data_IF_007326478459
#
_entry.id   IF_007326478459
#
_cell.length_a   1.000
_cell.length_b   1.000
_cell.length_c   1.000
_cell.angle_alpha   90.00
_cell.angle_beta   90.00
_cell.angle_gamma   90.00
#
_symmetry.space_group_name_H-M   'P 1'
#
loop_
_entity.id
_entity.type
_entity.pdbx_description
1 polymer ?
#
# COMPACT_ATOMS: atom_id res chain seq x y z
N UNK A 1 -16.84 17.95 0.81
CA UNK A 1 -16.30 16.83 0.65
C UNK A 1 -15.63 16.10 1.79
N UNK A 2 -16.12 14.96 2.34
CA UNK A 2 -14.72 14.18 3.53
C UNK A 2 -14.74 12.92 2.51
N UNK A 3 -13.04 12.61 2.65
CA UNK A 3 -12.90 11.55 2.12
C UNK A 3 -11.47 11.20 3.50
N UNK A 4 -12.24 9.66 3.54
CA UNK A 4 -11.64 8.54 4.46
C UNK A 4 -10.47 7.96 3.72
N UNK A 5 -9.58 8.35 3.49
CA UNK A 5 -8.29 7.77 3.39
C UNK A 5 -7.47 6.99 4.10
N UNK A 6 -7.50 5.53 3.77
CA UNK A 6 -6.99 4.07 3.79
C UNK A 6 -6.02 3.95 3.38
N UNK A 7 -4.90 4.21 3.82
CA UNK A 7 -3.24 4.38 3.24
C UNK A 7 -2.33 3.99 4.17
N UNK A 8 -0.96 3.86 3.78
CA UNK A 8 0.34 2.93 3.65
C UNK A 8 1.23 4.41 4.70
N UNK A 9 2.45 3.56 5.25
CA UNK A 9 3.27 4.14 5.56
C UNK A 9 3.73 5.28 4.67
N UNK A 10 3.99 5.20 3.42
CA UNK A 10 3.78 6.46 2.67
C UNK A 10 2.66 7.58 2.50
N UNK A 11 2.33 7.40 3.09
CA UNK A 11 0.98 8.08 3.77
C UNK A 11 0.22 8.99 4.52
N UNK A 12 0.87 8.22 5.26
CA UNK A 12 0.95 9.16 7.18
C UNK A 12 2.69 9.71 7.35
N UNK A 13 3.64 9.06 6.85
CA UNK A 13 4.72 9.51 7.00
C UNK A 13 5.28 10.85 6.59
N UNK A 14 6.36 10.99 7.07
CA UNK A 14 6.89 12.52 6.96
C UNK A 14 8.46 12.14 6.15
N UNK A 15 7.75 11.82 4.97
CA UNK A 15 8.94 11.28 3.80
C UNK A 15 9.22 12.71 2.74
N UNK A 16 8.01 13.27 2.18
CA UNK A 16 8.16 14.55 1.64
C UNK A 16 7.09 15.43 2.35
N UNK A 17 7.15 16.92 1.76
CA UNK A 17 6.84 18.03 2.76
C UNK A 17 5.25 17.80 2.79
N UNK A 18 4.61 18.55 3.83
CA UNK A 18 3.07 17.91 4.03
C UNK A 18 2.04 18.16 2.46
N UNK A 19 3.11 19.78 1.69
CA UNK A 19 2.14 20.00 0.76
C UNK A 19 3.11 19.08 -0.25
N UNK A 20 3.29 18.17 -0.46
CA UNK A 20 3.86 17.40 -1.81
C UNK A 20 2.83 16.35 -1.08
N UNK A 21 2.50 15.70 -0.90
CA UNK A 21 1.73 14.79 -0.34
C UNK A 21 0.58 14.72 -1.36
N UNK A 22 0.56 13.31 -1.28
CA UNK A 22 -0.38 12.95 -2.84
C UNK A 22 -1.62 12.73 -2.66
N UNK A 23 -2.21 12.87 -1.38
CA UNK A 23 -3.64 13.63 -0.71
C UNK A 23 -4.15 14.68 -0.99
N UNK A 24 -3.06 15.63 -0.82
CA UNK A 24 -3.04 17.08 -0.84
C UNK A 24 -3.07 17.48 -2.44
N UNK A 25 -2.24 16.76 -2.83
CA UNK A 25 -2.21 17.51 -4.14
C UNK A 25 -3.11 16.57 -5.18
N UNK A 26 -4.00 15.68 -4.62
CA UNK A 26 -5.04 15.25 -5.74
C UNK A 26 -6.63 15.67 -4.99
N UNK A 27 -6.25 16.27 -3.47
CA UNK A 27 -7.53 16.98 -3.19
C UNK A 27 -7.33 18.76 -4.16
N UNK A 28 -6.58 19.20 -4.17
CA UNK A 28 -6.32 20.31 -5.16
C UNK A 28 -7.00 20.31 -5.98
N UNK A 29 -7.05 18.83 -6.83
CA UNK A 29 -7.57 18.82 -8.04
C UNK A 29 -9.00 18.63 -8.17
N UNK A 30 -9.79 17.97 -7.06
CA UNK A 30 -11.25 17.63 -6.37
C UNK A 30 -11.57 18.29 -6.05
N UNK A 31 -11.14 19.69 -5.43
CA UNK A 31 -11.39 21.20 -4.65
C UNK A 31 -12.01 21.62 -6.39
N UNK A 32 -11.47 21.72 -7.16
CA UNK A 32 -11.00 22.40 -8.57
C UNK A 32 -12.33 21.89 -9.19
N UNK A 33 -12.40 20.55 -9.76
CA UNK A 33 -13.37 19.92 -9.92
C UNK A 33 -14.88 19.77 -9.29
N UNK A 34 -14.63 20.14 -8.09
CA UNK A 34 -16.10 19.94 -7.42
C UNK A 34 -16.77 21.11 -7.01
N UNK A 35 -15.85 22.19 -6.99
CA UNK A 35 -15.86 23.18 -6.19
C UNK A 35 -16.50 23.51 -5.23
N UNK A 36 -16.18 22.43 -4.23
CA UNK A 36 -16.20 22.77 -2.77
C UNK A 36 -14.72 21.87 -2.19
N UNK A 37 -14.00 22.50 -1.11
CA UNK A 37 -13.23 22.15 -0.10
C UNK A 37 -12.85 20.88 0.07
N UNK A 38 -12.10 19.69 -0.06
CA UNK A 38 -12.23 18.58 0.33
C UNK A 38 -10.98 18.20 1.27
N UNK A 39 -12.16 17.81 2.73
CA UNK A 39 -11.37 17.09 3.99
C UNK A 39 -10.81 15.82 4.05
N UNK A 40 -9.51 15.81 4.44
CA UNK A 40 -8.72 14.50 4.46
C UNK A 40 -8.58 14.26 5.75
N UNK A 41 -9.16 12.85 6.14
CA UNK A 41 -8.99 11.96 7.13
C UNK A 41 -8.11 10.66 6.62
N UNK A 42 -6.55 11.25 7.16
CA UNK A 42 -5.50 9.78 6.82
C UNK A 42 -5.23 8.85 7.92
N UNK A 43 -5.87 7.57 7.97
CA UNK A 43 -5.45 6.84 9.08
C UNK A 43 -4.08 5.71 8.25
N UNK A 44 -3.79 5.02 9.13
CA UNK A 44 -2.35 4.04 8.50
C UNK A 44 -2.98 2.93 8.74
N UNK A 45 -2.89 2.11 7.51
CA UNK A 45 -3.28 0.57 7.61
C UNK A 45 -2.40 -0.52 7.43
N UNK A 46 -2.39 -1.66 8.33
CA UNK A 46 -1.73 -2.67 8.58
C UNK A 46 -2.61 -3.65 8.67
N UNK A 47 -2.84 -5.26 7.85
CA UNK A 47 -3.62 -5.99 7.77
C UNK A 47 -3.64 -7.12 8.85
N UNK A 48 -3.39 -6.33 10.06
CA UNK A 48 -4.02 -6.84 11.06
C UNK A 48 -5.11 -7.99 11.78
N UNK A 49 -5.74 -8.58 12.71
CA UNK A 49 -6.89 -8.93 12.52
C UNK A 49 -7.77 -7.87 13.44
N UNK A 50 -7.33 -6.91 14.18
CA UNK A 50 -8.31 -6.10 14.56
C UNK A 50 -8.77 -4.73 13.31
N UNK A 51 -7.64 -4.97 12.48
CA UNK A 51 -8.57 -3.67 11.13
C UNK A 51 -9.57 -3.40 10.60
N UNK A 52 -10.16 -4.36 10.68
CA UNK A 52 -12.09 -4.37 10.09
C UNK A 52 -12.34 -3.56 11.31
N UNK A 53 -12.36 -3.73 12.61
CA UNK A 53 -12.58 -3.39 13.73
C UNK A 53 -12.46 -1.34 13.88
N UNK A 54 -10.75 -1.18 13.49
CA UNK A 54 -10.36 -0.01 13.76
C UNK A 54 -11.47 0.90 11.96
N UNK A 55 -11.32 0.37 11.01
CA UNK A 55 -12.26 0.64 10.01
C UNK A 55 -13.33 1.17 9.89
N UNK A 56 -14.46 0.07 10.82
CA UNK A 56 -15.46 0.51 11.33
C UNK A 56 -15.97 1.90 12.33
N UNK A 57 -14.58 1.86 13.23
CA UNK A 57 -14.82 2.80 14.15
C UNK A 57 -14.34 4.06 13.21
N UNK A 58 -13.35 4.07 12.20
CA UNK A 58 -13.25 5.86 11.22
C UNK A 58 -14.15 6.14 10.72
N UNK A 59 -14.62 5.33 10.40
CA UNK A 59 -16.10 5.21 9.35
C UNK A 59 -17.03 5.69 10.07
N UNK A 60 -17.07 5.50 11.40
CA UNK A 60 -18.27 6.12 12.44
C UNK A 60 -17.94 7.29 13.00
N UNK A 61 -16.72 7.33 13.25
CA UNK A 61 -15.89 8.72 13.81
C UNK A 61 -16.11 10.02 12.47
N UNK A 62 -15.44 9.51 11.34
CA UNK A 62 -15.53 10.44 10.44
C UNK A 62 -16.92 10.87 9.46
N UNK A 63 -17.58 9.87 9.56
CA UNK A 63 -18.67 10.08 8.42
C UNK A 63 -17.90 10.60 7.20
N UNK A 64 -17.54 9.87 6.44
CA UNK A 64 -17.05 10.51 4.79
C UNK A 64 -17.67 10.18 3.97
N UNK A 65 -17.61 10.96 2.41
CA UNK A 65 -18.32 11.44 1.39
C UNK A 65 -17.85 9.91 0.81
N UNK A 66 -16.32 9.59 0.86
CA UNK A 66 -15.93 8.94 -0.04
C UNK A 66 -15.14 7.95 1.22
N UNK A 67 -14.76 6.91 0.69
CA UNK A 67 -13.87 5.86 1.39
C UNK A 67 -12.55 5.26 0.75
N UNK A 68 -11.45 5.43 0.69
CA UNK A 68 -10.29 4.98 -0.06
C UNK A 68 -9.51 4.18 0.43
N UNK A 69 -9.55 2.87 0.41
CA UNK A 69 -8.87 1.92 1.08
C UNK A 69 -7.68 1.63 -0.79
N UNK A 70 -6.19 1.87 0.05
CA UNK A 70 -5.21 1.64 -0.40
C UNK A 70 -4.43 0.20 -0.30
N UNK A 71 -4.36 -0.93 -0.81
CA UNK A 71 -4.40 -1.96 -0.85
C UNK A 71 -2.37 -1.99 -0.74
N UNK A 72 -1.74 -2.14 -0.05
CA UNK A 72 -0.80 -1.93 -0.45
C UNK A 72 0.30 -3.41 -0.14
N UNK A 73 0.76 -3.36 -1.76
CA UNK A 73 2.05 -4.40 -2.00
C UNK A 73 3.09 -5.57 -0.74
N UNK A 74 3.46 -3.86 -0.19
CA UNK A 74 4.86 -4.14 0.58
C UNK A 74 4.34 -5.49 1.61
N UNK A 75 2.61 -5.60 1.96
CA UNK A 75 2.64 -6.63 3.09
C UNK A 75 2.57 -8.33 2.97
N UNK A 76 2.71 -8.20 1.29
CA UNK A 76 2.77 -9.68 0.74
C UNK A 76 4.06 -10.07 -0.07
N UNK A 77 4.06 -8.96 -0.63
CA UNK A 77 5.73 -8.86 -1.56
C UNK A 77 6.80 -8.87 -1.05
N UNK A 78 6.99 -8.21 -0.16
CA UNK A 78 7.77 -7.59 0.45
C UNK A 78 9.24 -8.73 1.27
N UNK A 79 9.87 -9.09 1.25
CA UNK A 79 10.60 -10.37 1.84
C UNK A 79 12.04 -9.70 2.88
N UNK A 80 11.53 -9.42 3.59
CA UNK A 80 12.26 -9.58 4.65
C UNK A 80 13.34 -10.26 5.49
N UNK A 81 14.67 -10.55 5.50
CA UNK A 81 15.31 -11.30 5.76
C UNK A 81 15.41 -11.14 7.48
N UNK A 82 15.05 -9.96 8.27
CA UNK A 82 15.07 -10.32 9.58
C UNK A 82 13.76 -11.08 9.97
N UNK A 83 12.65 -10.82 9.27
CA UNK A 83 11.14 -12.17 9.66
C UNK A 83 12.09 -13.12 9.18
N UNK A 84 12.56 -13.73 8.15
CA UNK A 84 13.50 -14.72 7.70
C UNK A 84 14.28 -15.69 9.21
N UNK A 85 15.18 -14.82 9.76
CA UNK A 85 15.60 -15.24 10.78
C UNK A 85 15.03 -15.58 12.21
N UNK A 86 14.09 -14.22 12.45
CA UNK A 86 13.04 -14.74 13.67
C UNK A 86 12.30 -16.31 13.31
N UNK A 87 12.09 -16.62 12.30
CA UNK A 87 11.46 -17.65 12.37
C UNK A 87 12.14 -18.57 12.12
N UNK A 88 13.44 -18.84 11.63
CA UNK A 88 14.12 -20.04 11.67
C UNK A 88 14.87 -20.55 13.19
N UNK A 89 15.19 -19.17 13.75
CA UNK A 89 15.83 -19.56 15.35
C UNK A 89 14.55 -19.33 15.80
N UNK A 90 13.12 -19.39 16.04
CA UNK A 90 12.27 -19.82 17.28
C UNK A 90 12.54 -19.06 18.06
N UNK A 91 12.09 -20.24 19.24
CA UNK A 91 11.95 -20.01 20.30
C UNK A 91 13.60 -19.72 20.86
N UNK A 92 14.76 -19.72 20.23
CA UNK A 92 16.47 -20.06 20.25
C UNK A 92 16.61 -19.05 20.24
N UNK A 93 15.77 -17.73 20.03
CA UNK A 93 16.70 -16.34 20.74
C UNK A 93 16.11 -15.53 19.44
N UNK A 94 14.81 -16.23 18.50
CA UNK A 94 14.84 -15.74 16.59
C UNK A 94 14.29 -14.13 16.87
N UNK A 95 13.89 -13.88 18.80
CA UNK A 95 12.86 -12.59 18.63
C UNK A 95 14.17 -11.46 19.01
N UNK A 96 15.21 -12.12 19.49
CA UNK A 96 16.34 -10.66 19.95
C UNK A 96 16.79 -10.64 18.41
N UNK A 97 17.55 -11.53 17.88
CA UNK A 97 17.75 -11.69 16.31
C UNK A 97 17.06 -10.91 15.80
N UNK A 98 15.99 -10.94 15.29
CA UNK A 98 15.19 -10.29 14.58
C UNK A 98 14.62 -8.98 14.39
N UNK A 99 14.47 -8.43 15.86
CA UNK A 99 14.83 -7.09 16.41
C UNK A 99 15.69 -6.65 16.04
N UNK A 100 17.05 -6.97 16.56
CA UNK A 100 18.65 -6.29 16.38
C UNK A 100 18.63 -6.41 14.90
N UNK A 101 17.98 -7.35 13.73
CA UNK A 101 18.01 -6.99 12.39
C UNK A 101 16.87 -5.77 11.73
N UNK A 102 15.71 -5.65 12.60
CA UNK A 102 15.09 -4.74 12.33
C UNK A 102 15.52 -3.26 12.90
N UNK A 103 15.92 -3.08 14.29
CA UNK A 103 16.88 -1.99 14.66
C UNK A 103 17.90 -1.38 13.23
N UNK A 104 18.69 -1.88 13.07
CA UNK A 104 19.89 -2.15 12.00
C UNK A 104 18.92 -1.66 10.69
N UNK A 105 18.16 -2.45 9.79
CA UNK A 105 17.54 -1.93 8.80
C UNK A 105 16.51 -0.36 8.97
N UNK A 106 16.02 -0.53 9.86
CA UNK A 106 15.66 1.45 10.00
C UNK A 106 16.78 2.08 10.59
N UNK A 107 17.68 2.24 10.82
CA UNK A 107 18.88 3.29 10.98
C UNK A 107 18.91 3.93 9.70
N UNK A 108 18.93 5.21 9.31
CA UNK A 108 19.21 5.91 8.35
C UNK A 108 20.68 5.75 7.97
N UNK A 109 21.46 5.40 8.84
CA UNK A 109 22.92 5.15 8.40
C UNK A 109 23.12 4.49 7.69
N UNK A 110 22.39 2.98 7.87
CA UNK A 110 22.71 2.01 7.49
C UNK A 110 21.66 1.62 6.18
N UNK A 111 21.08 2.46 6.47
CA UNK A 111 19.71 2.43 4.89
C UNK A 111 20.50 2.64 3.68
N UNK A 112 21.10 3.96 4.16
CA UNK A 112 22.04 4.77 2.82
C UNK A 112 22.94 3.84 2.02
N UNK A 113 24.00 3.17 2.91
CA UNK A 113 24.80 2.74 2.78
C UNK A 113 24.96 1.25 1.65
N UNK A 114 25.53 1.74 1.15
CA UNK A 114 26.09 0.78 -0.11
C UNK A 114 26.41 -0.83 -0.06
N UNK A 115 27.26 -0.51 1.16
CA UNK A 115 27.43 -2.05 1.41
C UNK A 115 26.44 -2.80 2.24
N UNK A 116 26.46 -2.30 3.48
CA UNK A 116 25.11 -2.60 3.65
C UNK A 116 23.92 -3.29 2.79
N UNK A 117 23.73 -2.78 2.11
CA UNK A 117 22.26 -2.98 1.23
C UNK A 117 22.79 -4.02 0.05
N UNK A 118 24.25 -4.10 -0.26
CA UNK A 118 24.81 -5.13 -0.97
C UNK A 118 24.65 -6.56 -0.29
N UNK A 119 25.44 -6.36 1.53
CA UNK A 119 24.91 -7.59 2.03
C UNK A 119 23.68 -8.14 2.50
N UNK A 120 22.64 -7.21 2.74
CA UNK A 120 20.65 -7.15 2.43
C UNK A 120 20.94 -8.17 1.30
N UNK A 121 21.08 -7.55 0.17
CA UNK A 121 20.70 -8.45 -0.72
C UNK A 121 21.24 -9.88 -1.18
N UNK A 122 22.62 -9.92 -0.91
CA UNK A 122 23.21 -11.34 -1.13
C UNK A 122 22.67 -12.21 0.04
N UNK A 123 22.11 -11.73 1.46
CA UNK A 123 21.63 -12.33 2.46
C UNK A 123 19.85 -12.70 2.06
N UNK A 124 19.30 -11.69 1.30
CA UNK A 124 18.06 -12.09 0.35
C UNK A 124 18.27 -13.64 -0.83
N UNK A 125 19.43 -13.13 -1.36
CA UNK A 125 19.47 -14.22 -2.42
C UNK A 125 19.75 -15.64 -2.03
N UNK A 126 20.56 -15.70 -0.26
CA UNK A 126 20.84 -16.94 -0.16
C UNK A 126 20.09 -17.97 1.22
N UNK A 127 19.81 -17.02 2.23
CA UNK A 127 18.68 -17.71 3.14
C UNK A 127 17.45 -17.33 2.59
N UNK A 128 16.85 -15.73 1.53
CA UNK A 128 15.60 -15.56 1.17
C UNK A 128 15.63 -14.76 2.24
N UNK A 129 14.00 -14.65 2.30
CA UNK A 129 13.01 -13.82 3.17
C UNK A 129 11.25 -13.93 3.83
N UNK A 130 10.93 -14.02 3.91
CA UNK A 130 9.85 -13.96 4.46
C UNK A 130 8.58 -12.46 4.29
N UNK A 131 7.43 -12.88 4.11
CA UNK A 131 6.59 -12.02 4.20
C UNK A 131 5.84 -11.45 5.53
N UNK A 132 5.18 -10.44 5.51
CA UNK A 132 4.72 -9.97 7.03
C UNK A 132 3.17 -10.59 6.88
N UNK A 133 2.91 -11.02 5.84
CA UNK A 133 1.44 -11.32 5.95
C UNK A 133 1.44 -12.59 3.91
N UNK A 134 0.58 -13.53 4.52
CA UNK A 134 0.67 -14.45 3.44
C UNK A 134 -0.26 -13.47 2.48
N UNK A 135 -0.66 -14.06 1.29
CA UNK A 135 -1.85 -13.50 0.12
C UNK A 135 -2.89 -13.56 0.64
N UNK A 136 -3.29 -15.31 1.31
CA UNK A 136 -4.45 -15.44 1.45
C UNK A 136 -5.45 -14.30 2.66
N UNK A 137 -3.85 -14.39 3.96
CA UNK A 137 -3.83 -13.33 5.49
C UNK A 137 -4.64 -11.95 4.78
N UNK A 138 -4.16 -11.58 3.61
CA UNK A 138 -4.28 -10.23 3.22
C UNK A 138 -5.83 -10.11 2.28
N UNK A 139 -5.89 -11.20 1.30
CA UNK A 139 -7.48 -11.22 1.18
C UNK A 139 -8.61 -11.03 1.93
N UNK A 140 -8.13 -12.43 3.06
CA UNK A 140 -8.95 -12.43 4.03
C UNK A 140 -9.43 -11.03 4.69
N UNK A 141 -8.40 -10.18 5.45
CA UNK A 141 -8.37 -9.33 5.64
C UNK A 141 -9.38 -7.72 5.49
N UNK A 142 -9.07 -7.70 3.72
CA UNK A 142 -9.12 -6.79 3.27
C UNK A 142 -10.74 -7.10 2.75
N UNK A 143 -10.92 -8.01 2.60
CA UNK A 143 -12.73 -8.69 2.37
C UNK A 143 -13.65 -7.83 3.52
N UNK A 144 -13.03 -8.66 4.76
CA UNK A 144 -13.71 -7.49 5.83
C UNK A 144 -13.84 -6.07 5.82
N UNK A 145 -12.52 -5.67 5.70
CA UNK A 145 -12.53 -3.90 5.34
C UNK A 145 -13.33 -3.69 4.65
N UNK A 146 -13.27 -4.09 3.48
CA UNK A 146 -14.23 -3.85 2.32
C UNK A 146 -15.41 -4.05 2.65
N UNK A 147 -16.08 -5.22 3.01
CA UNK A 147 -17.70 -5.18 3.75
C UNK A 147 -17.76 -4.63 4.30
N UNK A 148 -17.06 -4.17 5.79
CA UNK A 148 -17.36 -2.86 6.63
C UNK A 148 -17.17 -1.45 5.87
N UNK A 149 -16.79 -0.97 5.41
CA UNK A 149 -16.89 -0.16 4.90
C UNK A 149 -18.14 -0.13 3.59
N UNK A 150 -18.37 -0.56 3.08
CA UNK A 150 -19.40 -1.45 1.61
C UNK A 150 -21.11 -0.76 2.87
N UNK A 151 -20.68 -1.07 4.01
CA UNK A 151 -22.27 -0.83 5.10
C UNK A 151 -22.33 0.95 5.14
N UNK A 152 -21.79 2.11 4.78
CA UNK A 152 -21.60 3.35 4.63
C UNK A 152 -22.38 3.48 3.68
N UNK A 153 -23.78 3.53 3.89
CA UNK A 153 -24.98 4.33 3.23
C UNK A 153 -24.56 5.36 2.38
N UNK A 154 -23.84 6.50 2.53
CA UNK A 154 -24.20 7.75 2.14
C UNK A 154 -22.44 7.60 1.63
N UNK A 155 -21.19 6.52 1.69
CA UNK A 155 -20.38 7.11 1.22
C UNK A 155 -19.70 6.08 -0.20
N UNK A 156 -19.40 6.85 -0.79
CA UNK A 156 -18.55 5.87 -2.57
C UNK A 156 -17.32 5.35 -1.97
N UNK A 157 -17.16 4.36 -2.21
CA UNK A 157 -16.33 2.80 -1.34
C UNK A 157 -15.50 2.87 -2.77
N UNK A 158 -14.18 3.03 -2.92
CA UNK A 158 -13.16 3.01 -3.70
C UNK A 158 -12.13 1.76 -3.14
N UNK A 159 -11.88 1.01 -3.69
CA UNK A 159 -10.72 0.10 -3.64
C UNK A 159 -9.74 0.53 -4.91
N UNK A 160 -9.18 0.72 -4.28
CA UNK A 160 -7.00 0.94 -5.08
C UNK A 160 -6.43 -0.93 -4.24
N UNK A 161 -6.45 -1.65 -5.82
CA UNK A 161 -5.83 -2.59 -5.85
C UNK A 161 -4.19 -2.83 -6.19
N UNK A 162 -3.72 -4.34 -5.60
CA UNK A 162 -2.30 -4.12 -5.41
C UNK A 162 -1.34 -3.62 -7.11
N UNK A 163 -0.53 -2.70 -6.75
CA UNK A 163 0.41 -2.76 -7.88
C UNK A 163 1.64 -3.33 -7.66
N UNK A 164 2.54 -3.84 -8.80
CA UNK A 164 3.33 -4.35 -9.18
C UNK A 164 4.60 -3.98 -9.10
N UNK A 165 5.45 -4.88 -8.52
CA UNK A 165 7.05 -3.93 -8.43
C UNK A 165 7.37 -4.25 -9.37
N UNK A 166 8.47 -3.71 -10.55
CA UNK A 166 9.44 -4.07 -11.39
C UNK A 166 10.62 -4.03 -10.74
N UNK A 167 11.22 -5.17 -10.05
CA UNK A 167 12.32 -5.05 -9.67
C UNK A 167 13.54 -5.12 -11.09
N UNK A 168 14.40 -4.27 -10.98
CA UNK A 168 15.06 -3.92 -12.16
C UNK A 168 16.06 -5.20 -11.80
N UNK A 169 16.44 -6.00 -10.74
CA UNK A 169 17.15 -6.45 -10.37
C UNK A 169 16.97 -8.24 -10.26
N UNK A 170 15.28 -7.79 -9.90
CA UNK A 170 14.87 -9.75 -9.37
C UNK A 170 14.84 -10.33 -10.54
N UNK A 171 15.40 -11.86 -9.81
CA UNK A 171 15.21 -13.37 -10.72
C UNK A 171 14.21 -13.66 -11.36
N UNK A 172 13.99 -14.08 -12.57
CA UNK A 172 13.12 -13.78 -13.34
C UNK A 172 11.96 -14.94 -12.26
N UNK A 173 12.12 -15.68 -12.00
CA UNK A 173 11.26 -16.61 -11.29
C UNK A 173 10.93 -16.24 -10.01
N UNK A 174 11.65 -14.84 -9.43
CA UNK A 174 11.38 -14.62 -7.94
C UNK A 174 10.00 -12.99 -8.32
N UNK A 175 10.45 -12.78 -9.99
CA UNK A 175 9.63 -11.57 -10.57
C UNK A 175 8.19 -12.54 -10.65
N UNK A 176 8.21 -13.59 -11.10
CA UNK A 176 7.15 -14.21 -11.65
C UNK A 176 6.28 -14.52 -10.40
N UNK A 177 6.67 -15.06 -9.44
CA UNK A 177 6.01 -15.32 -8.32
C UNK A 177 5.23 -14.54 -7.49
N UNK A 178 6.02 -13.34 -7.46
CA UNK A 178 5.29 -12.25 -7.02
C UNK A 178 4.71 -11.51 -7.57
N UNK A 179 4.69 -12.06 -9.47
CA UNK A 179 3.44 -11.50 -10.11
C UNK A 179 2.41 -12.21 -9.93
N UNK A 180 2.59 -13.31 -9.36
CA UNK A 180 1.43 -14.74 -9.05
C UNK A 180 0.71 -13.91 -8.13
N UNK A 181 1.03 -13.94 -7.19
CA UNK A 181 0.66 -13.52 -5.76
C UNK A 181 -0.30 -12.06 -5.74
N UNK A 182 0.49 -11.13 -6.60
CA UNK A 182 -0.49 -9.69 -7.07
C UNK A 182 -1.65 -10.31 -7.80
N UNK A 183 -1.52 -10.47 -8.81
CA UNK A 183 -3.01 -10.82 -9.60
C UNK A 183 -3.68 -12.27 -8.72
N UNK A 184 -3.56 -12.95 -7.65
CA UNK A 184 -4.13 -13.73 -7.08
C UNK A 184 -5.26 -12.58 -6.05
N UNK A 185 -4.52 -11.98 -4.94
CA UNK A 185 -4.88 -10.93 -4.45
C UNK A 185 -5.81 -9.75 -5.32
N UNK A 186 -5.48 -9.17 -6.84
CA UNK A 186 -5.91 -8.31 -7.48
C UNK A 186 -7.57 -9.16 -7.74
N UNK A 187 -7.03 -10.19 -8.61
CA UNK A 187 -8.34 -10.77 -8.80
C UNK A 187 -9.32 -11.16 -7.37
N UNK A 188 -9.36 -11.06 -6.61
CA UNK A 188 -10.25 -11.56 -5.55
C UNK A 188 -10.81 -10.67 -5.15
N UNK A 189 -9.82 -9.41 -5.06
CA UNK A 189 -10.97 -7.58 -4.89
C UNK A 189 -11.50 -7.46 -5.84
N UNK A 190 -11.24 -7.81 -6.90
CA UNK A 190 -12.11 -7.12 -8.00
C UNK A 190 -13.00 -7.65 -8.51
N UNK A 191 -13.27 -9.53 -7.97
CA UNK A 191 -14.43 -9.89 -7.93
C UNK A 191 -15.55 -9.74 -6.75
N UNK A 192 -14.80 -9.57 -5.43
CA UNK A 192 -15.29 -8.85 -4.42
C UNK A 192 -16.33 -7.30 -4.64
N UNK A 193 -15.13 -6.78 -5.05
CA UNK A 193 -16.20 -5.02 -5.75
C UNK A 193 -16.80 -5.32 -6.50
N UNK A 194 -16.73 -5.86 -7.28
CA UNK A 194 -18.23 -6.18 -8.31
C UNK A 194 -19.47 -6.78 -7.75
N UNK A 195 -19.23 -7.84 -6.81
CA UNK A 195 -20.40 -7.95 -5.63
C UNK A 195 -21.23 -7.35 -4.93
N UNK A 196 -20.02 -6.45 -4.18
CA UNK A 196 -20.64 -5.15 -3.33
C UNK A 196 -21.07 -3.89 -3.97
N UNK A 197 -21.41 -4.07 -5.14
CA UNK A 197 -21.27 -2.68 -6.17
C UNK A 197 -20.02 -1.75 -5.83
N UNK A 198 -18.95 -2.31 -5.21
CA UNK A 198 -17.82 -1.07 -4.95
C UNK A 198 -16.82 -0.79 -6.17
N UNK A 199 -16.43 0.50 -5.96
CA UNK A 199 -15.45 0.59 -7.07
C UNK A 199 -14.20 -0.01 -7.27
N UNK A 200 -13.87 -0.49 -7.77
CA UNK A 200 -12.12 -1.09 -8.09
C UNK A 200 -11.30 -0.53 -8.86
N UNK A 201 -10.36 0.12 -8.40
CA UNK A 201 -9.35 1.02 -9.28
C UNK A 201 -8.35 -0.14 -9.08
N UNK A 202 -8.27 -1.09 -10.15
CA UNK A 202 -7.18 -2.04 -10.17
C UNK A 202 -6.45 -1.25 -11.49
N UNK A 203 -4.78 -1.82 -11.35
CA UNK A 203 -3.85 -1.84 -12.39
C UNK A 203 -3.57 -2.29 -13.34
N UNK A 204 -4.81 -3.02 -13.51
CA UNK A 204 -4.56 -3.88 -14.85
C UNK A 204 -3.72 -5.07 -14.40
N UNK A 205 -3.81 -6.33 -15.96
CA UNK A 205 -2.58 -7.44 -15.71
C UNK A 205 -1.67 -7.23 -15.84
N UNK A 206 -0.87 -5.70 -16.69
CA UNK A 206 0.29 -5.49 -16.34
C UNK A 206 0.73 -4.48 -14.94
N UNK A 207 -0.34 -4.19 -14.11
CA UNK A 207 0.35 -4.13 -13.11
C UNK A 207 1.84 -3.32 -12.55
N UNK A 208 2.52 -3.21 -13.64
CA UNK A 208 3.78 -2.55 -13.42
C UNK A 208 3.87 -1.17 -14.07
N UNK A 209 3.96 -0.24 -12.77
CA UNK A 209 3.98 1.07 -13.19
C UNK A 209 5.69 1.37 -13.48
N UNK A 210 5.71 1.29 -15.06
CA UNK A 210 7.08 1.44 -15.53
C UNK A 210 7.61 2.50 -15.53
N UNK A 211 7.47 4.18 -14.37
CA UNK A 211 7.37 5.30 -14.86
C UNK A 211 8.90 5.78 -14.19
N UNK A 212 9.57 6.58 -14.86
CA UNK A 212 10.72 7.00 -14.34
C UNK A 212 10.86 7.44 -12.90
N UNK A 213 9.65 8.21 -12.31
CA UNK A 213 9.61 8.10 -11.33
C UNK A 213 9.57 7.00 -10.00
N UNK A 214 9.11 5.68 -10.71
CA UNK A 214 9.08 4.26 -10.04
C UNK A 214 10.74 3.63 -9.91
N UNK A 215 11.18 3.77 -11.24
CA UNK A 215 12.44 3.47 -11.29
C UNK A 215 13.68 4.19 -10.46
N UNK A 216 13.27 5.46 -10.29
CA UNK A 216 14.17 6.29 -9.19
C UNK A 216 14.02 5.82 -8.28
N UNK A 217 12.88 5.49 -7.98
CA UNK A 217 12.76 5.17 -6.26
C UNK A 217 12.98 3.70 -5.71
N UNK A 218 13.47 3.06 -6.75
CA UNK A 218 13.99 1.27 -6.99
C UNK A 218 15.78 1.97 -6.32
N UNK A 219 16.43 2.83 -7.07
CA UNK A 219 17.28 2.97 -7.61
C UNK A 219 17.96 4.34 -6.32
N UNK A 220 16.91 5.15 -6.06
CA UNK A 220 17.45 6.18 -4.94
C UNK A 220 17.25 5.91 -3.40
N UNK A 221 17.44 6.24 -2.68
CA UNK A 221 16.75 6.22 -0.92
C UNK A 221 16.81 4.57 -0.30
N UNK A 222 15.74 4.57 0.13
CA UNK A 222 16.11 3.26 1.19
C UNK A 222 14.98 2.60 -0.24
N UNK A 223 15.06 2.99 -1.06
CA UNK A 223 14.35 1.84 -1.75
C UNK A 223 12.70 1.42 -1.61
N UNK A 224 11.89 2.71 -0.34
CA UNK A 224 10.28 2.15 -0.48
C UNK A 224 9.58 3.06 -0.04
N UNK A 225 10.04 4.15 0.32
CA UNK A 225 9.50 5.16 0.53
C UNK A 225 9.27 6.25 -0.67
N UNK A 226 7.97 6.77 -1.21
CA UNK A 226 7.91 7.73 -2.43
C UNK A 226 8.43 8.90 -2.07
N UNK A 227 9.39 9.54 -2.71
CA UNK A 227 9.79 10.66 -3.31
C UNK A 227 8.67 11.78 -3.79
N UNK A 228 9.04 12.96 -3.96
CA UNK A 228 7.94 14.35 -3.91
C UNK A 228 7.47 13.88 -5.61
N UNK A 229 8.25 13.33 -6.50
CA UNK A 229 7.70 13.01 -7.69
C UNK A 229 6.62 12.01 -7.82
N UNK A 230 7.36 10.57 -6.97
CA UNK A 230 6.04 9.71 -7.17
C UNK A 230 4.72 10.16 -6.54
N UNK A 231 5.17 10.74 -5.24
CA UNK A 231 3.66 11.21 -4.88
C UNK A 231 3.08 12.06 -5.74
N UNK A 232 3.48 12.94 -6.53
CA UNK A 232 2.76 13.60 -7.44
C UNK A 232 2.09 12.57 -8.84
N UNK A 233 2.64 11.31 -9.19
CA UNK A 233 2.48 10.71 -9.98
C UNK A 233 1.34 10.07 -9.36
N UNK A 234 1.34 9.02 -8.29
CA UNK A 234 0.33 8.51 -6.84
C UNK A 234 -1.15 9.40 -6.71
N UNK A 235 -0.74 11.10 -7.09
CA UNK A 235 -1.95 11.84 -6.54
C UNK A 235 -3.09 11.18 -7.89
N UNK A 236 -2.02 11.78 -9.06
CA UNK A 236 -2.89 11.34 -10.25
C UNK A 236 -3.76 10.11 -9.89
N UNK A 237 -3.04 8.86 -9.51
CA UNK A 237 -3.68 7.61 -9.40
C UNK A 237 -4.64 7.76 -8.68
N UNK A 238 -5.26 8.50 -7.39
CA UNK A 238 -6.11 8.27 -6.38
C UNK A 238 -7.09 9.36 -6.65
N UNK A 239 -6.78 10.64 -7.41
CA UNK A 239 -7.48 11.50 -7.75
C UNK A 239 -8.85 10.69 -9.04
N UNK A 240 -7.88 10.05 -10.24
CA UNK A 240 -8.22 9.40 -10.48
C UNK A 240 -9.50 8.41 -10.33
N UNK A 241 -8.61 7.37 -9.51
CA UNK A 241 -9.80 6.42 -8.55
C UNK A 241 -10.89 6.65 -7.78
N UNK A 242 -10.63 8.68 -7.18
CA UNK A 242 -12.04 8.72 -6.31
C UNK A 242 -13.02 9.46 -7.29
N UNK A 243 -12.56 10.18 -8.55
CA UNK A 243 -13.56 10.28 -9.44
C UNK A 243 -14.45 9.55 -10.28
N UNK A 244 -13.39 8.15 -10.78
CA UNK A 244 -13.97 7.26 -10.81
C UNK A 244 -15.35 7.06 -9.77
N UNK A 245 -15.26 6.85 -8.91
CA UNK A 245 -15.96 6.07 -7.93
C UNK A 245 -17.03 7.63 -7.52
N UNK A 246 -17.20 8.32 -7.66
CA UNK A 246 -17.76 9.51 -7.43
C UNK A 246 -18.94 9.48 -8.99
N UNK A 247 -18.37 9.10 -9.92
CA UNK A 247 -18.78 8.93 -11.60
C UNK A 247 -19.82 7.51 -11.32
N UNK A 248 -19.02 6.79 -10.74
CA UNK A 248 -19.86 5.62 -10.92
C UNK A 248 -21.36 5.60 -9.83
N UNK A 249 -21.19 6.38 -8.85
CA UNK A 249 -22.34 6.93 -8.04
C UNK A 249 -23.20 8.08 -8.33
N UNK A 250 -23.12 8.70 -9.64
CA UNK A 250 -24.10 9.46 -9.85
C UNK A 250 -23.33 10.84 -9.68
N UNK A 251 -22.41 11.12 -8.73
CA UNK A 251 -21.86 12.27 -8.10
C UNK A 251 -21.12 13.47 -8.44
N UNK A 252 -20.96 13.60 -9.58
CA UNK A 252 -19.99 13.84 -11.09
C UNK A 252 -21.05 14.12 -11.97
#
# INVERSE_FOLDING_TARGET
>A
MRVLFLGSSNDTGNWVAPTQKKHVIAGQQLEADLGEPVEWVVKGIWPTEDLPQHVAAWVEESQPDVIYLNTGSYWFLYRSVPLRVKRLLGRLGGEKAGNAGFRVAKSERWAHNPVFRGIRKALQETIGGDTHFTTQQVIDRMEECIRVAARAENAVVVVKGPHGKRRLSARKRAFERDERERLKLHTALEQLCEQLHVTYDGVGESGVRDTPAYRRRVATGDGLHADAELHRHEAEVLYTGIRKGLQAAGRL
#
